data_IF_635623491647
#
_entry.id   IF_635623491647
#
_cell.length_a   1.000
_cell.length_b   1.000
_cell.length_c   1.000
_cell.angle_alpha   90.00
_cell.angle_beta   90.00
_cell.angle_gamma   90.00
#
_symmetry.space_group_name_H-M   'P 1'
#
loop_
_entity.id
_entity.type
_entity.pdbx_description
1 polymer ?
#
# COMPACT_ATOMS: atom_id res chain seq x y z
N UNK A 1 -12.07 -12.96 6.26
CA UNK A 1 -11.44 -13.05 4.71
C UNK A 1 -11.72 -11.61 4.58
N UNK A 2 -10.74 -10.89 3.80
CA UNK A 2 -10.84 -9.08 3.33
C UNK A 2 -12.22 -10.05 2.11
N UNK A 3 -13.63 -8.83 1.94
CA UNK A 3 -14.59 -8.89 0.75
C UNK A 3 -13.66 -8.92 -0.41
N UNK A 4 -13.68 -10.05 -1.11
CA UNK A 4 -13.98 -10.32 -2.31
C UNK A 4 -14.39 -9.13 -3.17
N UNK A 5 -13.75 -8.16 -4.06
CA UNK A 5 -15.10 -7.47 -5.24
C UNK A 5 -14.72 -7.97 -6.26
N UNK A 6 -15.71 -8.39 -7.14
CA UNK A 6 -15.72 -8.75 -8.71
C UNK A 6 -15.56 -7.82 -9.50
N UNK A 7 -14.41 -7.34 -10.45
CA UNK A 7 -14.70 -6.86 -11.66
C UNK A 7 -14.43 -7.25 -12.98
N UNK A 8 -15.17 -6.95 -13.86
CA UNK A 8 -14.37 -7.57 -15.58
C UNK A 8 -12.96 -7.05 -15.85
N UNK A 9 -12.49 -8.13 -16.76
CA UNK A 9 -11.16 -8.07 -17.28
C UNK A 9 -10.32 -6.78 -17.34
N UNK A 10 -11.67 -5.98 -17.99
CA UNK A 10 -10.81 -4.44 -18.74
C UNK A 10 -10.77 -3.41 -17.51
N UNK A 11 -11.62 -3.53 -16.59
CA UNK A 11 -11.74 -2.61 -15.17
C UNK A 11 -10.40 -3.38 -14.25
N UNK A 12 -10.26 -4.33 -14.58
CA UNK A 12 -9.12 -4.96 -13.37
C UNK A 12 -7.95 -5.01 -14.03
N UNK A 13 -7.71 -4.91 -15.30
CA UNK A 13 -6.57 -3.87 -16.02
C UNK A 13 -6.38 -2.80 -16.10
N UNK A 14 -6.93 -1.82 -15.97
CA UNK A 14 -7.18 -0.81 -15.61
C UNK A 14 -6.79 -0.47 -14.64
N UNK A 15 -7.43 -1.24 -13.21
CA UNK A 15 -7.14 -0.69 -12.15
C UNK A 15 -5.53 -0.95 -11.67
N UNK A 16 -5.12 -2.31 -12.29
CA UNK A 16 -3.82 -2.52 -11.33
C UNK A 16 -3.12 -1.91 -12.33
N UNK A 17 -3.21 -1.05 -13.46
CA UNK A 17 -2.43 -0.25 -14.12
C UNK A 17 -1.97 1.37 -13.58
N UNK A 18 -3.20 1.66 -12.89
CA UNK A 18 -3.52 2.81 -11.94
C UNK A 18 -2.33 2.82 -10.94
N UNK A 19 -3.20 1.63 -10.15
CA UNK A 19 -2.19 1.26 -9.08
C UNK A 19 -0.71 1.57 -8.70
N UNK A 20 -0.41 0.65 -10.09
CA UNK A 20 0.87 0.53 -10.25
C UNK A 20 1.52 1.35 -10.71
N UNK A 21 1.29 2.53 -11.52
CA UNK A 21 1.46 4.32 -11.33
C UNK A 21 1.94 4.93 -10.12
N UNK A 22 0.42 5.16 -9.55
CA UNK A 22 0.54 5.94 -8.51
C UNK A 22 1.46 5.43 -7.23
N UNK A 23 1.55 3.80 -7.20
CA UNK A 23 2.30 3.23 -6.22
C UNK A 23 3.62 3.80 -6.41
N UNK A 24 4.00 3.75 -7.90
CA UNK A 24 5.39 4.00 -7.91
C UNK A 24 5.54 5.52 -7.65
N UNK A 25 5.24 6.35 -8.26
CA UNK A 25 4.97 7.54 -7.71
C UNK A 25 5.07 7.76 -6.54
N UNK A 26 4.68 7.07 -5.66
CA UNK A 26 4.27 7.65 -4.28
C UNK A 26 5.44 7.01 -3.81
N UNK A 27 6.11 6.05 -4.11
CA UNK A 27 7.20 5.59 -3.61
C UNK A 27 8.98 5.76 -3.95
N UNK A 28 8.56 6.80 -4.69
CA UNK A 28 9.27 7.59 -5.54
C UNK A 28 10.03 9.19 -5.02
N UNK A 29 8.82 9.13 -3.93
CA UNK A 29 8.83 10.31 -2.95
C UNK A 29 9.13 9.91 -1.60
N UNK A 30 9.17 8.54 -1.19
CA UNK A 30 9.14 8.15 0.19
C UNK A 30 7.70 8.24 1.26
N UNK A 31 6.60 8.32 -0.03
CA UNK A 31 5.35 8.70 0.61
C UNK A 31 4.83 7.24 0.96
N UNK A 32 4.51 6.36 2.45
CA UNK A 32 3.84 5.39 2.49
C UNK A 32 2.65 5.55 3.75
N UNK A 33 2.21 4.48 3.94
CA UNK A 33 0.71 4.47 4.72
C UNK A 33 -0.89 4.97 4.12
N UNK A 34 -0.75 5.19 2.99
CA UNK A 34 -1.58 5.36 2.39
C UNK A 34 -2.83 4.28 1.93
N UNK A 35 -3.80 4.27 1.86
CA UNK A 35 -5.15 3.55 1.79
C UNK A 35 -6.05 3.57 0.56
N UNK A 36 -6.23 2.60 0.13
CA UNK A 36 -7.22 2.64 -1.05
C UNK A 36 -8.77 2.89 -0.92
N UNK A 37 -9.42 4.31 -0.97
CA UNK A 37 -10.89 4.23 -0.40
C UNK A 37 -11.64 3.38 -1.82
N UNK A 38 -12.75 2.72 -1.17
CA UNK A 38 -13.83 2.21 -2.37
C UNK A 38 -14.84 2.65 -1.86
N UNK A 39 -15.63 3.51 -3.05
CA UNK A 39 -16.73 3.62 -2.82
C UNK A 39 -17.85 2.48 -3.75
N UNK A 40 -19.08 2.05 -3.81
CA UNK A 40 -19.46 1.19 -4.10
C UNK A 40 -21.22 1.71 -4.03
N UNK A 41 -21.29 2.03 -5.54
CA UNK A 41 -22.58 2.37 -5.67
C UNK A 41 -23.84 1.25 -6.63
N UNK A 42 -23.96 0.98 -5.76
CA UNK A 42 -25.56 -0.18 -5.56
C UNK A 42 -26.11 -0.20 -6.79
N UNK A 43 -26.58 0.98 -7.08
CA UNK A 43 -28.12 1.62 -8.06
C UNK A 43 -27.38 1.44 -9.61
N UNK A 44 -26.29 2.13 -9.53
CA UNK A 44 -25.71 2.42 -10.91
C UNK A 44 -24.55 0.78 -11.04
N UNK A 45 -24.15 0.16 -10.05
CA UNK A 45 -22.97 -1.23 -10.67
C UNK A 45 -22.31 -0.07 -10.47
N UNK A 46 -21.69 1.02 -10.26
CA UNK A 46 -20.08 1.17 -10.34
C UNK A 46 -19.11 1.30 -9.31
N UNK A 47 -18.01 1.45 -9.06
CA UNK A 47 -17.19 1.55 -8.40
C UNK A 47 -16.59 2.62 -8.81
N UNK A 48 -15.90 3.42 -7.63
CA UNK A 48 -15.31 4.38 -7.40
C UNK A 48 -14.14 4.26 -6.46
N UNK A 49 -13.04 4.37 -6.78
CA UNK A 49 -11.50 4.37 -6.68
C UNK A 49 -10.97 5.47 -6.35
N UNK A 50 -10.09 5.25 -5.42
CA UNK A 50 -8.96 6.34 -4.89
C UNK A 50 -7.96 6.25 -3.93
N UNK A 51 -6.76 6.22 -4.29
CA UNK A 51 -5.87 6.51 -2.96
C UNK A 51 -5.68 7.65 -2.16
N UNK A 52 -5.67 7.57 -0.68
CA UNK A 52 -5.98 8.54 -0.22
C UNK A 52 -4.79 8.44 1.26
N UNK A 53 -4.71 9.60 2.07
CA UNK A 53 -3.77 10.29 3.47
C UNK A 53 -2.10 10.16 2.91
N UNK A 54 -1.86 10.10 1.50
CA UNK A 54 -0.98 10.68 0.90
C UNK A 54 0.01 11.84 1.21
N UNK A 55 -0.62 12.65 1.80
CA UNK A 55 0.10 14.45 1.84
C UNK A 55 0.99 14.25 2.82
N UNK A 56 1.04 13.34 3.64
CA UNK A 56 2.48 13.03 5.06
C UNK A 56 3.43 12.01 4.31
N UNK A 57 4.52 12.97 3.70
CA UNK A 57 5.86 12.45 4.02
C UNK A 57 5.85 11.83 5.04
N UNK A 58 5.68 10.21 5.20
CA UNK A 58 6.53 10.17 6.72
C UNK A 58 7.70 10.16 6.52
N UNK A 59 8.38 10.76 8.03
CA UNK A 59 9.44 11.07 8.30
C UNK A 59 10.48 9.17 8.55
N UNK A 60 10.28 8.21 7.83
CA UNK A 60 10.38 7.00 8.29
C UNK A 60 11.80 6.81 8.28
N UNK A 61 12.93 8.02 7.34
CA UNK A 61 14.32 8.37 7.52
C UNK A 61 14.74 8.36 9.36
N UNK A 62 14.09 9.10 9.64
CA UNK A 62 14.51 9.46 11.32
C UNK A 62 14.17 8.49 12.23
N UNK A 63 12.87 7.72 12.13
CA UNK A 63 12.51 6.52 13.02
C UNK A 63 13.18 5.27 12.47
N UNK A 64 13.85 5.11 11.40
CA UNK A 64 14.85 3.69 10.76
C UNK A 64 16.35 4.04 11.33
N UNK A 65 16.44 5.33 11.42
CA UNK A 65 17.23 5.61 11.90
C UNK A 65 18.02 5.54 13.50
N UNK A 66 16.87 6.24 14.24
CA UNK A 66 16.51 5.77 15.58
C UNK A 66 16.96 4.02 15.80
N UNK A 67 15.83 3.74 15.16
CA UNK A 67 16.03 2.27 15.32
C UNK A 67 17.24 1.30 15.22
N UNK A 68 17.62 1.92 14.15
CA UNK A 68 19.26 0.97 13.55
C UNK A 68 20.21 1.50 15.04
N UNK A 69 20.39 2.52 15.25
CA UNK A 69 21.12 3.10 16.21
C UNK A 69 20.81 2.35 17.79
N UNK A 70 19.67 2.41 17.90
CA UNK A 70 19.09 1.53 18.95
C UNK A 70 19.46 0.19 18.98
N UNK A 71 18.95 -1.06 18.00
CA UNK A 71 19.43 -1.87 17.80
C UNK A 71 20.75 -2.28 17.37
N UNK A 72 21.51 -1.23 16.83
CA UNK A 72 22.89 -1.91 16.75
C UNK A 72 24.13 -1.30 17.56
N UNK A 73 23.13 -0.80 18.72
CA UNK A 73 23.89 -0.01 20.12
C UNK A 73 23.69 -1.32 21.38
N UNK A 74 22.27 -1.55 21.89
CA UNK A 74 22.21 -2.89 22.67
C UNK A 74 22.28 -3.96 22.26
N UNK A 75 22.79 -4.80 21.57
CA UNK A 75 22.54 -6.21 21.51
C UNK A 75 21.65 -7.05 21.76
N UNK A 76 20.52 -6.34 21.17
CA UNK A 76 19.01 -7.26 21.41
C UNK A 76 18.30 -7.79 20.35
N UNK A 77 18.39 -9.33 20.47
CA UNK A 77 17.22 -10.45 19.80
C UNK A 77 17.11 -10.20 18.07
N UNK A 78 17.36 -11.03 17.30
CA UNK A 78 17.39 -10.53 15.66
C UNK A 78 16.07 -11.28 15.70
N UNK A 79 14.90 -11.20 16.36
CA UNK A 79 13.80 -11.98 15.95
C UNK A 79 12.27 -10.90 15.63
N UNK A 80 12.53 -9.58 15.63
CA UNK A 80 11.41 -9.20 15.30
C UNK A 80 11.48 -8.80 13.95
N UNK A 81 10.69 -9.17 12.86
CA UNK A 81 11.12 -8.64 11.19
C UNK A 81 10.88 -7.30 11.66
N UNK A 82 11.22 -6.01 10.95
CA UNK A 82 10.89 -4.94 11.30
C UNK A 82 9.45 -4.25 11.15
N UNK A 83 8.53 -3.54 12.22
CA UNK A 83 7.09 -3.53 11.96
C UNK A 83 7.38 -2.43 10.97
N UNK A 84 8.11 -2.23 11.16
CA UNK A 84 8.59 -0.70 9.71
C UNK A 84 8.66 -1.38 8.41
N UNK A 85 8.14 -0.73 7.65
CA UNK A 85 8.27 -1.29 5.69
C UNK A 85 8.99 0.06 5.02
N UNK A 86 10.20 -0.15 4.40
CA UNK A 86 10.53 1.01 3.15
C UNK A 86 8.88 1.72 2.36
N UNK A 87 9.30 2.61 2.17
CA UNK A 87 8.09 2.63 0.91
C UNK A 87 8.35 1.55 -0.12
N UNK A 88 9.23 1.07 -0.65
CA UNK A 88 9.40 0.47 -1.44
C UNK A 88 8.75 -1.59 -1.45
N UNK A 89 8.73 -1.84 0.24
CA UNK A 89 8.15 -2.44 0.52
C UNK A 89 6.11 -2.27 0.97
N UNK A 90 6.25 -1.33 1.05
CA UNK A 90 4.95 -0.98 0.96
C UNK A 90 3.85 -1.10 0.10
N UNK A 91 5.27 -0.03 -0.82
CA UNK A 91 4.38 -0.26 -2.10
C UNK A 91 3.98 -1.93 -3.03
N UNK A 92 5.04 -2.69 -2.74
CA UNK A 92 4.75 -4.11 -2.72
C UNK A 92 3.35 -4.81 -2.37
N UNK A 93 3.66 -4.49 -1.32
CA UNK A 93 2.58 -4.99 0.06
C UNK A 93 1.25 -4.69 -0.73
N UNK A 94 0.90 -3.39 -0.87
CA UNK A 94 -0.70 -2.78 -1.25
C UNK A 94 -0.58 -3.44 -2.60
N UNK A 95 -0.14 -2.50 -3.40
CA UNK A 95 -0.17 -4.05 -5.07
C UNK A 95 -0.64 -5.38 -4.68
N UNK A 96 0.17 -6.13 -4.00
CA UNK A 96 -0.29 -7.29 -3.68
C UNK A 96 -1.94 -7.89 -3.23
N UNK A 97 -1.79 -6.38 -1.89
CA UNK A 97 -3.38 -6.46 -1.48
C UNK A 97 -4.44 -6.28 -2.47
N UNK A 98 -4.06 -5.39 -3.58
CA UNK A 98 -5.39 -4.77 -4.41
C UNK A 98 -5.20 -6.20 -5.55
N UNK A 99 -4.28 -6.69 -5.78
CA UNK A 99 -4.46 -8.09 -6.87
C UNK A 99 -5.43 -9.27 -6.25
N UNK A 100 -5.59 -9.33 -5.08
CA UNK A 100 -6.02 -10.23 -4.02
C UNK A 100 -7.72 -9.52 -3.74
N UNK A 101 -8.11 -8.42 -3.91
CA UNK A 101 -9.03 -7.71 -3.28
C UNK A 101 -10.36 -7.97 -4.50
N UNK A 102 -9.35 -7.42 -5.49
CA UNK A 102 -10.23 -6.88 -6.92
C UNK A 102 -10.05 -8.59 -8.01
N UNK A 103 -11.16 -9.22 -7.83
CA UNK A 103 -11.21 -10.90 -8.74
C UNK A 103 -12.19 -10.30 -9.92
N UNK A 104 -10.96 -11.25 -11.03
CA UNK A 104 -12.16 -11.04 -12.06
C UNK A 104 -13.29 -12.05 -12.01
N UNK A 105 -14.38 -11.64 -12.77
CA UNK A 105 -15.56 -12.56 -12.78
C UNK A 105 -15.30 -12.79 -14.04
#
# INVERSE_FOLDING_TARGET
MPTSIFVGTKAKRLLQRAVWNDTSFLASIDVMDYSLLVGVDEEKHELVLGIIDFMRQYTWDKHLETWVKTSGILGGSKTASPTVISPKQYKTRFRKAMSTYFLVR
#
